data_IF_036847794935
#
_entry.id   IF_036847794935
#
_cell.length_a   1.000
_cell.length_b   1.000
_cell.length_c   1.000
_cell.angle_alpha   90.00
_cell.angle_beta   90.00
_cell.angle_gamma   90.00
#
_symmetry.space_group_name_H-M   'P 1'
#
loop_
_entity.id
_entity.type
_entity.pdbx_description
1 polymer ?
#
# COMPACT_ATOMS: atom_id res chain seq x y z
N UNK A 1 2.71 20.48 -41.70
CA UNK A 1 3.10 18.75 -40.89
C UNK A 1 4.40 18.98 -40.37
N UNK A 2 3.87 18.95 -39.32
CA UNK A 2 5.37 18.76 -38.09
C UNK A 2 6.09 17.48 -38.93
N UNK A 3 7.51 17.85 -38.80
CA UNK A 3 8.44 16.61 -39.14
C UNK A 3 9.32 15.74 -38.42
N UNK A 4 8.42 14.57 -38.51
CA UNK A 4 8.34 13.54 -37.27
C UNK A 4 9.77 12.88 -37.31
N UNK A 5 10.52 13.00 -38.09
CA UNK A 5 12.14 12.62 -38.04
C UNK A 5 12.87 13.95 -36.99
N UNK A 6 12.86 15.32 -36.69
CA UNK A 6 13.18 16.18 -36.62
C UNK A 6 12.71 15.64 -34.59
N UNK A 7 11.53 15.69 -34.39
CA UNK A 7 11.17 15.17 -33.44
C UNK A 7 11.99 14.46 -32.90
N UNK A 8 12.21 12.94 -33.27
CA UNK A 8 12.80 11.64 -33.53
C UNK A 8 14.09 12.32 -32.60
N UNK A 9 14.79 13.09 -33.65
CA UNK A 9 16.38 13.17 -33.65
C UNK A 9 16.82 14.22 -32.27
N UNK A 10 15.68 15.32 -31.79
CA UNK A 10 15.38 16.03 -30.70
C UNK A 10 14.99 15.26 -29.63
N UNK A 11 14.44 14.41 -29.74
CA UNK A 11 14.15 13.34 -28.17
C UNK A 11 15.44 12.40 -28.35
N UNK A 12 16.04 11.78 -29.30
CA UNK A 12 17.52 11.04 -28.55
C UNK A 12 18.68 11.86 -28.72
N UNK A 13 18.49 13.54 -28.93
CA UNK A 13 19.52 14.22 -28.04
C UNK A 13 18.62 14.79 -26.78
N UNK A 14 17.63 15.13 -26.28
CA UNK A 14 16.96 15.27 -25.35
C UNK A 14 17.68 14.79 -23.86
N UNK A 15 18.65 14.98 -22.85
CA UNK A 15 19.49 14.23 -22.05
C UNK A 15 17.95 14.38 -21.39
N UNK A 16 18.19 12.83 -21.42
CA UNK A 16 17.08 11.85 -20.21
C UNK A 16 17.16 12.75 -18.72
N UNK A 17 16.16 13.36 -18.64
CA UNK A 17 16.04 14.34 -17.27
C UNK A 17 16.18 13.42 -16.29
N UNK A 18 17.71 13.10 -15.78
CA UNK A 18 18.04 12.52 -14.94
C UNK A 18 17.28 13.72 -13.46
N UNK A 19 16.27 13.24 -13.05
CA UNK A 19 16.37 13.28 -12.00
C UNK A 19 17.22 12.63 -11.15
N UNK A 20 18.56 12.82 -10.94
CA UNK A 20 19.82 12.69 -10.76
C UNK A 20 19.29 13.55 -8.98
N UNK A 21 18.54 12.90 -8.36
CA UNK A 21 18.07 13.12 -6.80
C UNK A 21 19.17 12.17 -6.28
N UNK A 22 20.37 12.43 -5.77
CA UNK A 22 21.39 11.68 -4.98
C UNK A 22 20.46 11.18 -3.67
N UNK A 23 19.25 10.38 -3.78
CA UNK A 23 17.85 10.44 -2.37
C UNK A 23 17.57 9.96 -2.88
N UNK A 24 17.30 8.49 -2.41
CA UNK A 24 16.46 7.22 -2.21
C UNK A 24 15.74 6.87 -3.26
N UNK A 25 16.40 5.37 -4.06
CA UNK A 25 16.21 4.90 -5.14
C UNK A 25 14.73 4.19 -5.09
N UNK A 26 14.56 4.89 -6.69
CA UNK A 26 12.76 4.32 -6.72
C UNK A 26 12.96 3.49 -7.78
N UNK A 27 13.20 2.32 -7.08
CA UNK A 27 13.04 0.71 -7.57
C UNK A 27 12.09 -0.12 -6.70
N UNK A 28 11.29 0.34 -5.39
CA UNK A 28 10.19 -0.88 -5.25
C UNK A 28 9.19 -0.38 -5.32
N UNK A 29 7.95 -0.84 -5.66
CA UNK A 29 6.75 -0.31 -6.80
C UNK A 29 5.66 0.22 -5.33
N UNK A 30 5.53 1.61 -5.64
CA UNK A 30 4.27 2.32 -5.07
C UNK A 30 4.10 2.13 -3.48
N UNK A 31 5.27 1.74 -3.32
CA UNK A 31 5.11 1.31 -1.57
C UNK A 31 5.76 2.31 -0.39
N UNK A 32 4.00 3.25 0.07
CA UNK A 32 4.20 4.11 0.55
C UNK A 32 4.34 3.91 2.23
N UNK A 33 5.57 4.57 2.54
CA UNK A 33 5.85 4.85 4.13
C UNK A 33 4.54 5.44 4.50
N UNK A 34 3.76 4.81 6.19
CA UNK A 34 2.97 5.89 6.62
C UNK A 34 3.62 5.98 8.24
N UNK A 35 3.80 7.23 8.53
CA UNK A 35 3.97 7.25 9.90
C UNK A 35 3.40 7.29 10.93
N UNK A 36 3.20 6.31 12.13
CA UNK A 36 1.57 6.04 12.83
C UNK A 36 2.17 7.03 14.09
N UNK A 37 1.57 7.67 14.55
CA UNK A 37 1.76 8.20 15.66
C UNK A 37 0.57 8.17 16.79
N UNK A 38 1.38 7.36 17.99
CA UNK A 38 -0.12 6.72 19.37
C UNK A 38 0.16 7.53 20.10
N UNK A 39 -0.73 7.58 21.14
CA UNK A 39 -1.00 8.44 22.31
C UNK A 39 0.06 7.53 23.67
N UNK A 40 0.59 8.06 24.07
CA UNK A 40 1.88 7.57 25.42
C UNK A 40 1.07 6.23 25.83
N UNK A 41 -0.15 6.35 26.45
CA UNK A 41 -0.42 5.30 27.39
C UNK A 41 -0.51 4.24 25.83
N UNK A 42 -1.23 4.31 24.76
CA UNK A 42 -1.50 3.58 23.76
C UNK A 42 0.22 2.70 23.39
N UNK A 43 1.32 3.63 23.06
CA UNK A 43 2.85 2.94 22.90
C UNK A 43 3.12 1.85 23.67
N UNK A 44 3.20 2.69 25.42
CA UNK A 44 3.28 1.52 26.13
C UNK A 44 2.57 -0.07 25.99
N UNK A 45 1.70 0.14 26.02
CA UNK A 45 0.27 -0.80 25.85
C UNK A 45 1.28 -1.66 24.41
N UNK A 46 1.30 -1.10 23.36
CA UNK A 46 1.76 -1.89 22.21
C UNK A 46 2.80 -2.60 22.40
N UNK A 47 3.86 -2.13 23.30
CA UNK A 47 5.04 -2.64 23.77
C UNK A 47 5.09 -3.30 24.35
N UNK A 48 4.52 -3.18 25.32
CA UNK A 48 4.24 -4.28 26.46
C UNK A 48 3.73 -5.97 25.51
N UNK A 49 2.71 -5.97 24.80
CA UNK A 49 1.87 -6.83 23.92
C UNK A 49 2.63 -7.56 22.59
N UNK A 50 4.00 -6.59 22.25
CA UNK A 50 4.68 -6.60 21.49
C UNK A 50 5.91 -7.71 22.18
N UNK A 51 6.50 -7.67 23.70
CA UNK A 51 7.23 -8.08 24.24
C UNK A 51 6.88 -9.47 24.37
N UNK A 52 5.54 -9.68 24.96
CA UNK A 52 4.91 -10.52 25.16
C UNK A 52 5.30 -11.35 23.87
N UNK A 53 4.53 -11.51 22.90
CA UNK A 53 4.46 -11.87 21.82
C UNK A 53 6.04 -11.66 21.23
N UNK A 54 7.24 -11.49 21.71
CA UNK A 54 8.41 -11.60 21.17
C UNK A 54 8.56 -11.24 19.78
N UNK A 55 7.92 -10.07 19.74
CA UNK A 55 8.13 -8.88 18.40
C UNK A 55 7.94 -7.35 18.13
N UNK A 56 8.74 -7.63 16.90
CA UNK A 56 8.55 -5.83 17.14
C UNK A 56 7.55 -4.85 17.15
N UNK A 57 7.13 -3.69 17.58
CA UNK A 57 6.21 -2.99 18.08
C UNK A 57 5.88 -2.55 16.85
N UNK A 58 6.46 -1.87 15.70
CA UNK A 58 6.03 -1.81 14.22
C UNK A 58 5.57 -3.05 13.20
N UNK A 59 6.17 -4.03 13.74
CA UNK A 59 5.87 -5.05 13.05
C UNK A 59 4.28 -5.57 13.53
N UNK A 60 3.83 -5.74 14.74
CA UNK A 60 2.91 -6.30 15.58
C UNK A 60 1.86 -4.83 15.09
N UNK A 61 1.73 -3.54 15.25
CA UNK A 61 1.26 -2.52 14.09
C UNK A 61 0.50 -3.20 12.86
N UNK A 62 1.76 -3.36 12.48
CA UNK A 62 2.00 -3.31 10.68
C UNK A 62 0.89 -4.52 10.66
N UNK A 63 0.98 -5.90 11.13
CA UNK A 63 0.01 -7.10 10.81
C UNK A 63 -1.14 -6.77 11.52
N UNK A 64 -1.63 -6.03 12.30
CA UNK A 64 -2.77 -5.64 12.86
C UNK A 64 -3.69 -4.98 11.87
N UNK A 65 -2.95 -3.92 11.69
CA UNK A 65 -3.63 -2.78 10.49
C UNK A 65 -4.07 -3.85 9.07
N UNK A 66 -3.22 -4.79 8.99
CA UNK A 66 -3.09 -5.86 7.42
C UNK A 66 -4.30 -6.74 7.88
N UNK A 67 -4.57 -7.10 9.14
CA UNK A 67 -5.45 -8.53 9.64
C UNK A 67 -6.94 -6.89 9.55
N UNK A 68 -6.83 -6.39 10.46
CA UNK A 68 -8.32 -5.30 10.27
C UNK A 68 -8.69 -4.58 9.50
N UNK A 69 -7.75 -4.58 8.09
CA UNK A 69 -8.39 -4.27 6.63
C UNK A 69 -8.91 -5.78 5.74
N UNK A 70 -8.22 -6.87 6.09
CA UNK A 70 -8.89 -8.21 5.70
C UNK A 70 -9.92 -8.22 6.37
N UNK A 71 -10.60 -8.01 7.60
CA UNK A 71 -11.48 -8.24 8.05
C UNK A 71 -12.80 -7.67 7.49
N UNK A 72 -12.10 -6.35 7.16
CA UNK A 72 -12.80 -5.29 6.90
C UNK A 72 -13.70 -5.70 5.08
N UNK A 73 -12.63 -5.81 4.28
CA UNK A 73 -12.91 -6.09 3.15
C UNK A 73 -13.76 -7.31 2.87
N UNK A 74 -13.72 -8.43 3.76
CA UNK A 74 -14.82 -9.20 3.73
C UNK A 74 -15.99 -9.53 3.88
N UNK A 75 -16.12 -8.51 5.03
CA UNK A 75 -17.11 -7.84 5.91
C UNK A 75 -18.10 -7.11 4.83
N UNK A 76 -17.50 -6.46 4.16
CA UNK A 76 -17.85 -5.71 2.66
C UNK A 76 -18.60 -6.56 1.40
N UNK A 77 -17.32 -7.86 1.31
CA UNK A 77 -18.23 -8.42 0.50
C UNK A 77 -19.62 -8.97 0.81
N UNK A 78 -19.59 -9.79 2.06
CA UNK A 78 -20.83 -10.42 2.54
C UNK A 78 -21.54 -9.38 2.52
N UNK A 79 -21.85 -8.05 2.46
CA UNK A 79 -22.98 -7.34 2.29
C UNK A 79 -23.17 -6.92 0.76
N UNK A 80 -22.06 -6.67 -0.04
CA UNK A 80 -23.02 -6.59 -1.57
C UNK A 80 -23.25 -7.74 -1.70
N UNK A 81 -22.91 -9.37 -1.87
CA UNK A 81 -23.87 -10.24 -2.41
C UNK A 81 -25.01 -10.33 -1.91
N UNK A 82 -25.77 -10.48 -3.05
CA UNK A 82 -27.45 -10.31 -2.59
C UNK A 82 -27.47 -11.61 -2.47
N UNK A 83 -28.41 -11.81 -1.53
CA UNK A 83 -29.34 -13.53 -1.73
C UNK A 83 -29.19 -14.36 -2.92
N UNK A 84 -28.78 -15.26 -3.61
CA UNK A 84 -29.20 -15.65 -4.68
C UNK A 84 -29.87 -16.07 -4.41
N UNK A 85 -31.52 -16.24 -5.31
CA UNK A 85 -32.42 -16.88 -5.16
C UNK A 85 -32.41 -17.95 -6.35
N UNK A 86 -32.27 -19.42 -5.12
CA UNK A 86 -32.38 -20.58 -5.61
C UNK A 86 -34.47 -20.87 -6.07
N UNK A 87 -34.24 -21.03 -7.11
CA UNK A 87 -35.57 -21.30 -7.99
C UNK A 87 -35.27 -22.93 -7.39
N UNK A 88 -36.46 -23.62 -7.24
CA UNK A 88 -36.38 -24.88 -7.30
C UNK A 88 -37.15 -25.33 -8.82
N UNK A 89 -35.86 -26.00 -9.23
CA UNK A 89 -36.16 -26.76 -10.37
C UNK A 89 -37.25 -27.49 -10.66
N UNK A 90 -38.10 -27.22 -11.54
CA UNK A 90 -39.54 -28.17 -11.84
C UNK A 90 -39.16 -28.91 -13.02
#
# INVERSE_FOLDING_TARGET
>A
MPDHELESYLAALAPEQDVETTGTGRRFGNSQVYQLRLDLAANEQLRQLAAELQTSPLSLARDWILERLRWEAERRQRFQRPPQPHWPQA
#
